data_IF_428021645623
#
_entry.id   IF_428021645623
#
_cell.length_a   1.000
_cell.length_b   1.000
_cell.length_c   1.000
_cell.angle_alpha   90.00
_cell.angle_beta   90.00
_cell.angle_gamma   90.00
#
_symmetry.space_group_name_H-M   'P 1'
#
loop_
_entity.id
_entity.type
_entity.pdbx_description
1 polymer ?
#
# COMPACT_ATOMS: atom_id res chain seq x y z
N UNK A 1 -10.37 7.62 18.51
CA UNK A 1 -10.01 8.70 18.15
C UNK A 1 -10.87 9.48 16.82
N UNK A 2 -11.22 10.28 16.45
CA UNK A 2 -12.04 10.98 15.50
C UNK A 2 -11.48 11.39 14.64
N UNK A 3 -12.02 11.69 13.33
CA UNK A 3 -11.57 12.01 11.83
C UNK A 3 -10.72 13.09 12.01
N UNK A 4 -10.69 14.14 12.63
CA UNK A 4 -10.12 15.47 13.25
C UNK A 4 -8.97 15.66 14.47
N UNK A 5 -9.08 14.30 15.04
CA UNK A 5 -8.05 14.00 15.53
C UNK A 5 -6.97 13.41 15.24
N UNK A 6 -7.16 12.94 14.08
CA UNK A 6 -6.03 11.93 13.15
C UNK A 6 -5.87 13.20 12.35
N UNK A 7 -6.63 14.02 12.07
CA UNK A 7 -5.69 14.77 10.65
C UNK A 7 -4.98 16.18 11.30
N UNK A 8 -5.31 16.58 13.05
CA UNK A 8 -4.41 17.20 13.39
C UNK A 8 -3.03 16.48 13.68
N UNK A 9 -2.97 14.95 14.20
CA UNK A 9 -1.83 14.39 14.87
C UNK A 9 -1.16 14.54 13.43
N UNK A 10 -1.47 13.66 12.28
CA UNK A 10 -1.14 14.00 10.98
C UNK A 10 -0.51 15.38 10.34
N UNK A 11 -1.11 16.06 10.21
CA UNK A 11 -0.26 17.51 10.31
C UNK A 11 0.68 17.86 11.33
N UNK A 12 0.53 17.68 12.42
CA UNK A 12 1.95 17.70 13.46
C UNK A 12 3.03 17.26 13.40
N UNK A 13 2.67 15.38 12.46
CA UNK A 13 4.05 14.48 12.46
C UNK A 13 4.45 15.60 11.67
N UNK A 14 4.15 15.66 10.08
CA UNK A 14 4.32 16.20 8.69
C UNK A 14 5.17 17.35 8.87
N UNK A 15 4.67 18.45 10.14
CA UNK A 15 5.16 19.55 10.14
C UNK A 15 6.52 19.55 11.51
N UNK A 16 6.50 18.55 11.90
CA UNK A 16 7.73 18.15 12.72
C UNK A 16 8.82 17.20 11.81
N UNK A 17 8.66 16.66 10.81
CA UNK A 17 9.44 15.82 10.07
C UNK A 17 10.26 16.86 9.38
N UNK A 18 9.70 17.87 8.58
CA UNK A 18 9.68 19.11 7.66
C UNK A 18 10.73 19.93 8.72
N UNK A 19 10.42 20.60 9.98
CA UNK A 19 11.59 21.46 10.56
C UNK A 19 12.21 20.50 11.13
N UNK A 20 12.79 18.96 11.32
CA UNK A 20 13.57 18.23 11.65
C UNK A 20 14.90 18.06 10.70
N UNK A 21 13.74 18.08 9.34
CA UNK A 21 14.27 18.26 8.20
C UNK A 21 15.56 19.33 7.80
N UNK A 22 14.91 20.37 8.11
CA UNK A 22 15.61 22.26 7.86
C UNK A 22 16.73 22.11 9.06
N UNK A 23 16.60 21.51 10.24
CA UNK A 23 17.45 21.57 11.11
C UNK A 23 18.86 20.56 11.08
N UNK A 24 17.95 19.34 10.38
CA UNK A 24 19.46 18.41 9.89
C UNK A 24 20.50 19.03 8.91
N UNK A 25 19.66 19.58 7.81
CA UNK A 25 20.56 20.06 6.86
C UNK A 25 21.47 21.30 7.34
N UNK A 26 20.96 22.27 7.90
CA UNK A 26 21.82 22.82 8.84
C UNK A 26 22.96 22.65 9.39
N UNK A 27 22.02 21.89 10.38
CA UNK A 27 23.94 20.90 11.52
C UNK A 27 24.59 20.40 10.47
N UNK A 28 24.31 19.42 9.40
CA UNK A 28 25.32 19.26 7.97
C UNK A 28 26.28 20.20 7.59
N UNK A 29 25.20 20.84 7.17
CA UNK A 29 26.15 22.62 6.60
C UNK A 29 27.46 22.97 7.55
N UNK A 30 26.86 23.07 9.24
CA UNK A 30 27.48 23.88 10.16
C UNK A 30 28.97 22.81 10.70
N UNK A 31 28.81 21.64 10.26
CA UNK A 31 29.39 20.44 10.79
C UNK A 31 31.28 20.61 9.29
N UNK A 32 30.28 20.91 8.35
CA UNK A 32 31.27 20.73 7.11
C UNK A 32 32.18 22.01 6.93
N UNK A 33 31.91 22.82 7.76
CA UNK A 33 32.39 24.56 8.14
C UNK A 33 33.09 24.33 9.08
N UNK A 34 32.91 23.71 10.24
CA UNK A 34 33.77 23.42 11.08
C UNK A 34 35.29 23.56 11.56
N UNK A 35 36.15 23.71 12.19
CA UNK A 35 37.28 23.89 12.00
C UNK A 35 37.83 23.30 13.36
N UNK A 36 37.14 23.60 14.43
CA UNK A 36 37.70 23.32 15.70
C UNK A 36 36.65 21.90 16.33
N UNK A 37 37.83 20.76 17.11
CA UNK A 37 36.81 19.14 16.96
C UNK A 37 36.22 19.44 18.25
N UNK A 38 36.23 20.35 19.27
CA UNK A 38 35.15 20.46 20.46
C UNK A 38 33.95 20.95 20.07
N UNK A 39 34.00 21.42 18.59
CA UNK A 39 32.49 22.45 18.36
C UNK A 39 32.05 21.21 17.20
N UNK A 40 32.70 20.77 16.30
CA UNK A 40 32.04 19.62 15.38
C UNK A 40 31.65 18.13 16.32
N UNK A 41 32.20 18.02 17.75
CA UNK A 41 31.45 16.80 18.14
C UNK A 41 30.15 17.50 18.94
N UNK A 42 30.06 18.45 19.65
CA UNK A 42 28.52 19.26 19.91
C UNK A 42 27.65 19.50 18.74
N UNK A 43 28.13 19.95 17.68
CA UNK A 43 27.10 19.54 16.23
C UNK A 43 26.92 17.88 15.59
N UNK A 44 27.78 16.96 16.18
CA UNK A 44 27.42 15.55 15.62
C UNK A 44 26.84 14.98 16.59
N UNK A 45 26.15 15.45 17.85
CA UNK A 45 25.89 14.94 19.25
C UNK A 45 24.33 15.55 18.50
N UNK A 46 24.27 16.78 18.13
CA UNK A 46 22.93 17.17 18.05
C UNK A 46 22.58 16.47 16.91
N UNK A 47 23.26 16.40 15.45
CA UNK A 47 22.75 15.42 14.27
C UNK A 47 22.30 14.39 15.28
N UNK A 48 22.88 13.53 15.69
CA UNK A 48 22.00 12.04 16.05
C UNK A 48 20.88 12.56 16.97
N UNK A 49 20.96 13.28 17.57
CA UNK A 49 19.28 13.62 18.58
C UNK A 49 18.21 14.07 17.53
N UNK A 50 18.86 14.87 16.51
CA UNK A 50 17.91 15.42 15.25
C UNK A 50 17.59 13.57 14.43
N UNK A 51 18.54 13.00 13.86
CA UNK A 51 17.80 11.67 13.35
C UNK A 51 17.03 10.88 14.55
N UNK A 52 17.22 10.49 15.55
CA UNK A 52 16.73 9.76 16.51
C UNK A 52 15.63 10.26 16.46
N UNK A 53 15.09 11.25 16.33
CA UNK A 53 13.38 12.52 16.37
C UNK A 53 13.10 12.32 15.07
N UNK A 54 13.23 12.11 14.12
CA UNK A 54 12.99 11.92 12.89
C UNK A 54 12.36 10.67 12.46
N UNK A 55 13.38 9.57 12.92
CA UNK A 55 13.07 8.33 12.93
C UNK A 55 11.69 7.84 13.82
N UNK A 56 11.73 8.52 15.04
CA UNK A 56 10.35 8.96 15.81
C UNK A 56 9.22 8.99 15.58
N UNK A 57 9.57 10.41 14.61
CA UNK A 57 7.55 10.73 14.27
C UNK A 57 7.73 10.14 13.10
N UNK A 58 8.72 9.46 12.02
CA UNK A 58 8.20 8.88 10.92
C UNK A 58 7.86 7.12 11.59
N UNK A 59 8.17 7.18 12.42
CA UNK A 59 7.54 5.35 13.17
C UNK A 59 5.97 6.02 13.72
N UNK A 60 5.99 6.93 14.52
CA UNK A 60 4.36 7.78 14.88
C UNK A 60 3.75 7.91 13.55
N UNK A 61 3.47 8.57 12.85
CA UNK A 61 3.40 8.52 11.60
C UNK A 61 2.90 7.34 10.32
N UNK A 62 3.91 6.18 10.54
CA UNK A 62 3.07 5.08 10.14
C UNK A 62 2.45 4.60 11.22
N UNK A 63 2.78 4.54 12.53
CA UNK A 63 1.28 3.96 13.27
C UNK A 63 0.15 4.99 13.53
N UNK A 64 -0.29 6.24 12.48
CA UNK A 64 -1.13 6.96 12.72
C UNK A 64 -2.12 6.35 11.57
N UNK A 65 -2.13 6.22 10.72
CA UNK A 65 -2.86 5.41 10.15
C UNK A 65 -3.10 3.77 10.26
N UNK A 66 -3.81 3.46 10.52
CA UNK A 66 -4.08 1.96 10.00
C UNK A 66 -3.89 1.84 8.22
N UNK A 67 -2.41 1.36 8.36
CA UNK A 67 -1.70 0.92 7.02
C UNK A 67 -3.13 0.30 6.36
N UNK A 68 -3.55 0.25 4.93
CA UNK A 68 -4.23 -0.13 4.57
C UNK A 68 -3.77 -1.04 3.50
N UNK A 69 -4.15 -1.79 2.65
CA UNK A 69 -3.12 -2.79 1.41
C UNK A 69 -4.86 -3.63 1.18
N UNK A 70 -4.83 -2.99 -0.41
CA UNK A 70 -5.49 -3.93 -1.35
C UNK A 70 -4.79 -5.47 -1.89
N UNK A 71 -6.07 -6.45 -1.55
CA UNK A 71 -5.38 -7.62 -2.17
C UNK A 71 -6.37 -8.27 -3.14
N UNK A 72 -5.50 -8.54 -4.51
CA UNK A 72 -6.45 -8.71 -5.37
C UNK A 72 -6.41 -10.21 -5.73
N UNK A 73 -7.77 -11.18 -6.43
CA UNK A 73 -7.41 -12.50 -6.51
C UNK A 73 -8.58 -12.52 -7.46
N UNK A 74 -8.03 -13.73 -8.52
CA UNK A 74 -9.04 -14.03 -9.60
C UNK A 74 -9.94 -15.55 -8.88
N UNK A 75 -11.26 -15.57 -9.38
CA UNK A 75 -11.48 -16.33 -9.07
C UNK A 75 -12.56 -17.32 -10.24
N UNK A 76 -11.73 -18.91 -10.09
CA UNK A 76 -12.24 -19.63 -11.20
C UNK A 76 -12.63 -20.93 -10.64
N UNK A 77 -12.86 -22.16 -11.59
CA UNK A 77 -13.59 -23.08 -11.36
C UNK A 77 -12.47 -24.01 -10.51
N UNK A 78 -11.33 -23.52 -10.93
CA UNK A 78 -9.96 -24.29 -9.84
C UNK A 78 -9.78 -23.84 -8.90
N UNK A 79 -10.51 -22.78 -8.04
CA UNK A 79 -10.17 -22.16 -7.00
C UNK A 79 -9.16 -20.73 -6.95
N UNK A 80 -9.32 -20.06 -6.05
CA UNK A 80 -8.66 -19.07 -5.61
C UNK A 80 -7.63 -18.62 -5.64
N UNK A 81 -6.63 -17.95 -7.06
CA UNK A 81 -5.57 -17.21 -7.08
C UNK A 81 -5.53 -15.70 -6.66
N UNK A 82 -4.00 -15.89 -5.87
CA UNK A 82 -3.49 -14.27 -5.82
C UNK A 82 -2.84 -13.71 -6.77
N UNK A 83 -3.21 -12.37 -6.89
CA UNK A 83 -2.62 -11.74 -7.62
C UNK A 83 -1.54 -10.38 -7.09
N UNK A 84 -0.45 -10.38 -7.66
CA UNK A 84 0.65 -9.28 -7.06
C UNK A 84 -0.37 -8.04 -7.64
N UNK A 85 -0.17 -7.18 -7.43
CA UNK A 85 -1.17 -5.63 -6.92
C UNK A 85 -0.56 -4.94 -8.46
N UNK A 86 0.63 -5.14 -8.43
CA UNK A 86 1.83 -4.53 -9.34
C UNK A 86 1.41 -5.15 -10.80
N UNK A 87 1.19 -6.26 -10.71
CA UNK A 87 0.35 -7.33 -11.82
C UNK A 87 -0.48 -6.82 -11.87
N UNK A 88 -1.57 -6.73 -11.61
CA UNK A 88 -2.85 -6.30 -11.66
C UNK A 88 -3.29 -4.52 -11.87
N UNK A 89 -1.71 -3.70 -11.28
CA UNK A 89 -2.23 -2.64 -12.38
C UNK A 89 -1.83 -2.27 -13.60
N UNK A 90 -0.40 -3.39 -13.59
CA UNK A 90 -0.16 -3.20 -15.29
C UNK A 90 -1.16 -3.68 -16.65
N UNK A 91 -2.08 -4.93 -16.01
CA UNK A 91 -3.31 -5.62 -16.79
C UNK A 91 -3.62 -4.04 -17.01
N UNK A 92 -4.71 -3.97 -16.21
CA UNK A 92 -5.80 -2.72 -16.32
C UNK A 92 -5.02 -1.35 -17.27
N UNK A 93 -3.94 -1.19 -16.78
CA UNK A 93 -3.35 0.18 -17.63
C UNK A 93 -3.21 -0.54 -19.27
N UNK A 94 -2.92 -1.77 -19.46
CA UNK A 94 -2.81 -2.68 -20.93
C UNK A 94 -0.96 -2.40 -20.86
N UNK A 95 -0.64 -1.69 -19.70
CA UNK A 95 1.56 -1.94 -20.19
C UNK A 95 1.38 -3.52 -20.19
N UNK A 96 1.07 -4.92 -19.18
CA UNK A 96 1.11 -5.84 -19.88
C UNK A 96 0.14 -7.16 -20.82
N UNK A 97 0.56 -7.91 -20.95
CA UNK A 97 -0.17 -9.33 -21.86
C UNK A 97 -0.01 -10.10 -21.29
N UNK A 98 -1.09 -10.65 -20.84
CA UNK A 98 -1.14 -12.86 -20.25
C UNK A 98 -1.37 -13.24 -21.00
N UNK A 99 -0.96 -13.87 -21.74
CA UNK A 99 -1.17 -15.12 -23.18
C UNK A 99 -1.95 -16.01 -22.58
N UNK A 100 -1.52 -16.31 -21.33
CA UNK A 100 -2.17 -17.03 -20.56
C UNK A 100 -3.55 -17.21 -20.02
N UNK A 101 -3.96 -16.06 -20.19
CA UNK A 101 -5.82 -15.51 -20.20
C UNK A 101 -5.95 -15.33 -21.71
N UNK A 102 -5.34 -15.40 -22.38
CA UNK A 102 -5.94 -14.86 -23.98
C UNK A 102 -7.30 -15.52 -24.17
N UNK A 103 -8.17 -14.81 -24.34
CA UNK A 103 -9.90 -14.91 -24.71
C UNK A 103 -10.60 -15.92 -23.62
N UNK A 104 -10.26 -15.44 -22.02
CA UNK A 104 -10.55 -15.77 -20.86
C UNK A 104 -11.16 -14.43 -20.34
N UNK A 105 -12.59 -15.09 -19.75
CA UNK A 105 -13.54 -13.87 -18.60
C UNK A 105 -12.83 -14.40 -17.09
N UNK A 106 -12.45 -13.68 -16.22
CA UNK A 106 -12.53 -14.30 -14.85
C UNK A 106 -13.01 -13.25 -14.10
N UNK A 107 -13.82 -14.04 -12.89
CA UNK A 107 -13.82 -13.05 -11.98
C UNK A 107 -13.03 -12.34 -10.39
N UNK A 108 -12.84 -11.74 -10.50
CA UNK A 108 -11.81 -10.38 -9.71
C UNK A 108 -12.08 -10.17 -8.60
N UNK A 109 -11.74 -10.39 -7.73
CA UNK A 109 -12.11 -9.96 -6.13
C UNK A 109 -10.91 -9.07 -5.75
N UNK A 110 -11.17 -8.01 -4.99
CA UNK A 110 -10.03 -6.98 -4.65
C UNK A 110 -10.98 -6.79 -3.03
N UNK A 111 -10.25 -6.69 -2.15
CA UNK A 111 -9.99 -6.70 -0.56
C UNK A 111 -9.14 -5.79 -0.04
N UNK A 112 -10.23 -4.76 0.62
CA UNK A 112 -9.45 -3.50 0.92
C UNK A 112 -9.32 -4.15 2.29
N UNK A 113 -7.76 -4.29 2.87
CA UNK A 113 -7.85 -4.63 4.31
C UNK A 113 -7.01 -3.71 4.97
N UNK A 114 -7.07 -3.33 6.77
CA UNK A 114 -6.67 -3.07 7.55
C UNK A 114 -5.35 -3.92 8.46
N UNK A 115 -4.37 -3.14 8.54
CA UNK A 115 -3.15 -3.40 8.36
C UNK A 115 -2.42 -3.10 9.33
N UNK A 116 -1.60 -4.07 10.28
CA UNK A 116 -0.93 -4.05 11.39
C UNK A 116 0.54 -4.63 11.60
N UNK A 117 1.56 -3.93 11.56
CA UNK A 117 2.65 -4.03 11.77
C UNK A 117 3.02 -5.01 10.34
N UNK A 118 2.54 -4.54 9.28
CA UNK A 118 1.88 -5.75 7.86
C UNK A 118 1.46 -6.73 7.60
N UNK A 119 0.90 -7.08 9.04
CA UNK A 119 0.09 -7.66 9.00
C UNK A 119 -1.71 -7.86 8.75
N UNK A 120 -2.24 -8.36 8.12
CA UNK A 120 -3.72 -8.41 7.69
C UNK A 120 -4.16 -8.67 9.31
N UNK A 121 -5.17 -7.50 9.67
CA UNK A 121 -6.10 -7.53 10.45
C UNK A 121 -7.67 -7.99 9.98
N UNK A 122 -8.22 -7.47 9.79
CA UNK A 122 -9.75 -7.10 9.39
C UNK A 122 -9.96 -6.37 8.05
N UNK A 123 -11.10 -7.72 7.50
CA UNK A 123 -11.45 -6.66 5.84
C UNK A 123 -12.36 -5.61 6.32
N UNK A 124 -11.73 -4.61 5.66
CA UNK A 124 -12.74 -3.14 5.94
C UNK A 124 -13.77 -3.19 5.03
N UNK A 125 -13.38 -3.50 3.39
CA UNK A 125 -14.06 -3.54 2.30
C UNK A 125 -13.93 -4.91 0.94
N UNK A 126 -14.89 -5.41 0.34
CA UNK A 126 -15.04 -6.23 -0.49
C UNK A 126 -15.98 -5.84 -2.11
N UNK A 127 -14.61 -6.02 -3.11
CA UNK A 127 -15.29 -5.83 -4.51
C UNK A 127 -14.88 -6.75 -4.95
N UNK A 128 -16.17 -6.89 -6.37
CA UNK A 128 -16.07 -8.16 -6.77
C UNK A 128 -16.49 -7.65 -8.08
N UNK A 129 -15.66 -8.19 -9.31
CA UNK A 129 -15.47 -7.46 -10.95
C UNK A 129 -15.56 -8.55 -11.97
N UNK A 130 -16.04 -8.38 -12.74
CA UNK A 130 -15.27 -9.43 -14.09
C UNK A 130 -13.98 -8.61 -15.07
N UNK A 131 -13.24 -9.03 -15.15
CA UNK A 131 -12.01 -8.91 -15.88
C UNK A 131 -12.31 -9.79 -17.35
N UNK A 132 -12.28 -9.13 -18.52
CA UNK A 132 -11.92 -9.96 -19.73
C UNK A 132 -10.43 -9.70 -20.25
N UNK A 133 -10.56 -11.12 -21.26
CA UNK A 133 -9.17 -10.54 -22.01
C UNK A 133 -9.73 -11.33 -23.27
N UNK A 134 -8.71 -10.35 -23.90
CA UNK A 134 -9.06 -10.70 -25.72
C UNK A 134 -8.23 -11.40 -26.08
N UNK A 135 -8.17 -11.78 -27.78
CA UNK A 135 -7.54 -13.48 -28.28
C UNK A 135 -5.84 -12.97 -28.11
N UNK A 136 -5.18 -11.58 -27.71
CA UNK A 136 -4.06 -11.62 -27.54
C UNK A 136 -3.78 -11.37 -25.87
N UNK A 137 -4.19 -11.64 -25.24
CA UNK A 137 -4.12 -11.71 -23.34
C UNK A 137 -4.23 -10.60 -22.98
N UNK A 138 -5.10 -9.13 -23.60
CA UNK A 138 -5.34 -7.85 -22.91
C UNK A 138 -6.66 -7.64 -22.54
N UNK A 139 -6.52 -6.88 -21.39
CA UNK A 139 -7.89 -6.52 -20.69
C UNK A 139 -8.45 -5.95 -21.55
N UNK A 140 -9.65 -6.20 -21.45
CA UNK A 140 -11.17 -5.73 -22.05
C UNK A 140 -11.86 -5.34 -21.19
N UNK A 141 -11.90 -3.91 -20.74
CA UNK A 141 -12.77 -3.75 -19.84
C UNK A 141 -14.15 -3.32 -19.91
N UNK A 142 -14.34 -3.18 -21.81
CA UNK A 142 -15.70 -2.44 -22.28
C UNK A 142 -16.82 -3.91 -22.03
N UNK A 143 -15.91 -5.43 -22.65
CA UNK A 143 -16.71 -6.30 -22.91
C UNK A 143 -16.94 -7.11 -21.11
N UNK A 144 -15.74 -6.73 -20.49
CA UNK A 144 -16.21 -6.97 -18.74
C UNK A 144 -17.55 -5.97 -18.14
N UNK A 145 -17.82 -4.97 -18.29
CA UNK A 145 -19.15 -4.29 -18.50
C UNK A 145 -20.32 -4.57 -18.95
N UNK A 146 -20.49 -5.65 -20.13
CA UNK A 146 -21.37 -5.98 -20.64
C UNK A 146 -22.07 -7.23 -19.72
N UNK A 147 -20.95 -8.07 -19.13
CA UNK A 147 -21.70 -9.25 -18.16
C UNK A 147 -22.27 -8.74 -17.35
N UNK A 148 -23.52 -9.39 -17.76
CA UNK A 148 -24.69 -9.28 -16.65
C UNK A 148 -24.72 -10.20 -15.39
N UNK A 149 -24.12 -11.39 -15.45
CA UNK A 149 -23.94 -12.20 -14.76
C UNK A 149 -23.37 -11.54 -13.55
N UNK A 150 -23.74 -12.32 -11.72
CA UNK A 150 -22.85 -11.74 -10.80
C UNK A 150 -21.27 -12.03 -10.87
N UNK A 151 -20.74 -11.26 -10.47
CA UNK A 151 -19.25 -11.93 -10.01
C UNK A 151 -18.83 -12.16 -9.26
N UNK A 152 -20.27 -12.41 -8.37
CA UNK A 152 -19.53 -12.55 -6.60
C UNK A 152 -19.19 -14.05 -6.19
N UNK A 153 -18.28 -14.08 -5.25
CA UNK A 153 -17.71 -15.39 -4.84
C UNK A 153 -18.71 -15.94 -4.81
N UNK A 154 -18.61 -17.59 -4.68
CA UNK A 154 -19.43 -18.70 -3.92
C UNK A 154 -18.93 -18.57 -2.44
N UNK A 155 -19.66 -19.00 -1.78
CA UNK A 155 -19.11 -19.31 0.05
C UNK A 155 -18.07 -20.08 0.31
N UNK A 156 -17.57 -20.33 -0.64
CA UNK A 156 -16.10 -22.21 -0.65
C UNK A 156 -14.76 -20.78 -0.98
N UNK A 157 -15.33 -19.89 -2.21
CA UNK A 157 -14.06 -18.84 -2.50
C UNK A 157 -13.81 -18.01 -1.66
N UNK A 158 -14.72 -17.45 -0.70
CA UNK A 158 -14.91 -16.49 -0.01
C UNK A 158 -13.73 -17.02 1.54
N UNK A 159 -14.14 -18.65 2.14
CA UNK A 159 -14.02 -18.43 2.95
C UNK A 159 -12.47 -18.87 2.53
N UNK A 160 -11.81 -19.45 1.54
CA UNK A 160 -10.08 -19.37 0.80
C UNK A 160 -9.75 -18.08 1.06
N UNK A 161 -10.63 -17.11 0.64
CA UNK A 161 -9.82 -15.73 0.33
C UNK A 161 -9.23 -15.55 1.76
N UNK A 162 -10.57 -16.00 3.06
CA UNK A 162 -10.17 -15.59 4.27
C UNK A 162 -9.24 -16.37 4.68
N UNK A 163 -8.81 -17.27 4.21
CA UNK A 163 -7.53 -18.50 4.77
C UNK A 163 -6.62 -17.50 4.28
N UNK A 164 -6.25 -17.56 2.92
CA UNK A 164 -5.28 -16.74 2.97
C UNK A 164 -4.56 -15.66 3.45
N UNK A 165 -5.60 -14.28 3.53
CA UNK A 165 -5.06 -13.37 4.26
C UNK A 165 -5.13 -13.54 5.41
N UNK A 166 -5.97 -14.14 6.49
CA UNK A 166 -5.94 -13.77 7.90
C UNK A 166 -5.25 -15.06 8.77
N UNK A 167 -4.69 -15.99 8.39
CA UNK A 167 -3.93 -17.38 9.07
C UNK A 167 -3.22 -16.83 9.41
#
# INVERSE_FOLDING_TARGET
>A
MTIRNLVNEVNRINGALEILGLLRERLALQLDEMGAESGREAVDEILTQVDALQLEYQRRGKNLHPHHKSYQFFLTDKGVFPIFHESYIDFVNGKAITTEFAGLTLRLADWYVQMKDDIPQQLVNETYSWLTFDDSGRVNLHAAKEIEASPLPTEVEHKQIKKLLFS
#
